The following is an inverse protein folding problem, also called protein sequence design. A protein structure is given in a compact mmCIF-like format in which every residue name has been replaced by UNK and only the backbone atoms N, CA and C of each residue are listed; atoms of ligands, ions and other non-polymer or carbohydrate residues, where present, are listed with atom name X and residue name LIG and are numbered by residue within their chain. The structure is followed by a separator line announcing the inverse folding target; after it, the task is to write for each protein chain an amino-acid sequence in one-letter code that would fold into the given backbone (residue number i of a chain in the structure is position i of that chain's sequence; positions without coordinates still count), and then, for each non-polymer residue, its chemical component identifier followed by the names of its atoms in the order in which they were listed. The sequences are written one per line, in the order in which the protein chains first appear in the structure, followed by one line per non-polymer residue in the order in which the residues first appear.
data_IF_948849021569
#
_entry.id   IF_948849021569
#
_cell.length_a   1.000
_cell.length_b   1.000
_cell.length_c   1.000
_cell.angle_alpha   90.00
_cell.angle_beta   90.00
_cell.angle_gamma   90.00
#
_symmetry.space_group_name_H-M   'P 1'
#
loop_
_entity.id
_entity.type
_entity.pdbx_description
1 polymer ?
#
# COMPACT_ATOMS: atom_id res chain seq x y z
N UNK A 1 -16.56 -4.65 13.00
CA UNK A 1 -16.92 -4.75 11.51
C UNK A 1 -15.98 -5.88 10.96
N UNK A 2 -16.67 -6.16 9.97
CA UNK A 2 -16.15 -7.48 9.23
C UNK A 2 -16.01 -7.10 7.59
N UNK A 3 -14.97 -6.99 7.02
CA UNK A 3 -14.66 -7.50 5.25
C UNK A 3 -14.99 -8.48 4.90
N UNK A 4 -15.47 -8.69 3.78
CA UNK A 4 -15.69 -10.12 3.15
C UNK A 4 -14.02 -10.13 2.39
N UNK A 5 -13.82 -11.71 2.35
CA UNK A 5 -11.95 -11.44 2.12
C UNK A 5 -12.80 -12.41 0.49
N UNK A 6 -11.30 -12.46 -0.67
CA UNK A 6 -11.34 -12.65 -1.57
C UNK A 6 -10.73 -13.99 -1.10
N UNK A 7 -10.13 -14.55 -2.70
CA UNK A 7 -9.51 -15.40 -2.84
C UNK A 7 -7.48 -15.92 -2.50
N UNK A 8 -7.13 -14.37 -2.98
CA UNK A 8 -5.98 -14.01 -2.84
C UNK A 8 -5.03 -14.14 -1.63
N UNK A 9 -4.30 -14.59 -1.46
CA UNK A 9 -3.34 -14.51 -0.63
C UNK A 9 -2.76 -13.15 -0.35
N UNK A 10 -2.16 -12.31 0.13
CA UNK A 10 -0.98 -11.12 0.03
C UNK A 10 -0.06 -11.45 -0.93
N UNK A 11 1.10 -12.47 -1.03
CA UNK A 11 1.39 -12.92 -1.35
C UNK A 11 1.12 -13.45 -3.41
N UNK A 12 -0.08 -13.85 -2.97
CA UNK A 12 -0.53 -13.85 -4.55
C UNK A 12 -1.02 -12.12 -4.83
N UNK A 13 -1.42 -11.81 -4.26
CA UNK A 13 -2.18 -10.09 -4.50
C UNK A 13 -0.43 -9.10 -5.41
N UNK A 14 0.38 -9.14 -4.28
CA UNK A 14 2.12 -8.81 -4.59
C UNK A 14 2.40 -9.47 -6.00
N UNK A 15 1.92 -10.43 -6.05
CA UNK A 15 2.53 -11.40 -7.39
C UNK A 15 1.79 -11.07 -8.40
N UNK A 16 0.32 -10.24 -8.85
CA UNK A 16 -0.03 -9.65 -9.50
C UNK A 16 0.32 -8.47 -9.94
N UNK A 17 1.25 -7.79 -9.28
CA UNK A 17 1.45 -6.36 -9.01
C UNK A 17 2.58 -6.14 -10.58
N UNK A 18 2.69 -5.39 -11.23
CA UNK A 18 4.09 -5.14 -12.18
C UNK A 18 4.87 -4.37 -11.35
N UNK A 19 4.23 -3.17 -11.29
CA UNK A 19 5.03 -1.96 -10.42
C UNK A 19 3.80 -1.53 -9.44
N UNK A 20 4.35 -1.35 -8.02
CA UNK A 20 3.53 -0.62 -7.28
C UNK A 20 4.30 -0.39 -5.60
N UNK A 21 4.00 -0.31 -4.32
CA UNK A 21 4.17 -0.16 -3.27
C UNK A 21 3.48 -1.06 -2.29
N UNK A 22 3.86 -1.59 -1.57
CA UNK A 22 3.13 -2.69 -0.75
C UNK A 22 3.38 -1.78 1.09
N UNK A 23 2.54 -1.04 1.11
CA UNK A 23 2.04 -0.46 1.87
C UNK A 23 2.34 -1.04 3.67
N UNK A 24 3.23 -1.11 4.08
CA UNK A 24 3.77 -1.39 5.78
C UNK A 24 2.71 -0.17 7.11
N UNK A 25 3.28 1.10 6.65
CA UNK A 25 3.44 2.04 8.05
C UNK A 25 2.70 3.08 7.23
N UNK A 26 2.17 3.79 8.23
CA UNK A 26 1.91 5.24 7.69
C UNK A 26 2.37 6.48 8.27
N UNK A 27 2.96 7.30 7.98
CA UNK A 27 3.83 8.21 8.64
C UNK A 27 3.30 9.76 8.95
N UNK A 28 2.18 9.80 10.02
CA UNK A 28 1.56 11.21 9.68
C UNK A 28 0.88 11.92 8.42
N UNK A 29 -0.20 12.53 8.51
CA UNK A 29 -1.30 12.66 7.49
C UNK A 29 -2.30 13.64 7.78
N UNK A 30 -3.53 13.95 6.80
CA UNK A 30 -4.47 14.27 7.06
C UNK A 30 -5.55 13.96 5.96
N UNK A 31 -7.03 14.05 6.34
CA UNK A 31 -7.63 13.65 5.03
C UNK A 31 -8.72 14.77 5.61
N UNK A 32 -9.73 15.44 4.35
CA UNK A 32 -10.55 16.25 4.25
C UNK A 32 -12.29 15.50 4.33
N UNK A 33 -12.94 15.39 5.59
CA UNK A 33 -13.88 14.39 5.20
C UNK A 33 -14.93 15.23 4.77
N UNK A 34 -15.02 16.25 4.05
CA UNK A 34 -15.82 16.52 3.70
C UNK A 34 -15.82 16.60 1.95
N UNK A 35 -14.15 16.44 1.61
CA UNK A 35 -14.03 16.13 -0.05
C UNK A 35 -13.68 14.77 -0.44
N UNK A 36 -12.99 14.20 0.42
CA UNK A 36 -12.52 12.45 0.17
C UNK A 36 -10.87 12.79 0.71
N UNK A 37 -10.28 14.29 0.18
CA UNK A 37 -8.87 14.17 -0.51
C UNK A 37 -8.00 13.64 0.88
N UNK A 38 -6.97 12.68 0.69
CA UNK A 38 -6.06 12.09 1.65
C UNK A 38 -4.70 12.64 1.24
N UNK A 39 -3.42 12.56 2.53
CA UNK A 39 -2.41 12.65 2.50
C UNK A 39 -1.76 11.98 3.31
N UNK A 40 -1.44 10.80 3.18
CA UNK A 40 -0.36 10.38 4.31
C UNK A 40 0.94 10.01 3.99
N UNK A 41 1.80 9.96 5.11
CA UNK A 41 3.38 9.62 4.55
C UNK A 41 3.26 7.73 4.59
N UNK A 42 3.61 7.29 3.59
CA UNK A 42 3.95 5.73 3.29
C UNK A 42 5.56 4.97 4.28
N UNK A 43 5.49 4.09 4.60
CA UNK A 43 6.49 3.36 4.70
C UNK A 43 6.21 1.55 3.86
N UNK A 44 7.12 1.14 3.76
CA UNK A 44 6.95 0.09 2.70
C UNK A 44 8.05 -0.66 2.02
N UNK A 45 7.66 -1.45 0.85
CA UNK A 45 8.48 -1.86 0.04
C UNK A 45 8.33 -1.88 -1.80
N UNK A 46 8.78 -1.43 -2.20
CA UNK A 46 8.47 -1.41 -3.85
C UNK A 46 8.35 -2.97 -3.97
N UNK A 47 7.31 -3.04 -5.30
CA UNK A 47 6.97 -4.00 -6.12
C UNK A 47 7.64 -4.43 -7.44
N UNK A 48 8.21 -4.71 -7.59
CA UNK A 48 8.14 -4.90 -9.33
C UNK A 48 8.26 -6.36 -10.01
N UNK A 49 7.47 -6.71 -11.07
CA UNK A 49 6.90 -7.76 -11.42
C UNK A 49 6.59 -9.11 -10.68
N UNK A 50 5.83 -8.57 -9.42
CA UNK A 50 5.41 -9.27 -8.71
C UNK A 50 6.44 -9.81 -7.40
N UNK A 51 7.49 -9.32 -7.33
CA UNK A 51 8.32 -9.05 -6.51
C UNK A 51 8.64 -8.07 -5.49
N UNK A 52 8.84 -8.17 -3.76
CA UNK A 52 9.48 -7.57 -3.16
C UNK A 52 10.93 -6.72 -3.31
N UNK A 53 11.62 -5.95 -3.53
CA UNK A 53 12.34 -5.44 -4.29
C UNK A 53 13.52 -4.80 -3.18
N UNK A 54 13.11 -3.32 -2.86
CA UNK A 54 13.76 -2.90 -2.10
C UNK A 54 12.97 -1.86 -0.99
N UNK A 55 13.55 -1.60 0.14
CA UNK A 55 12.49 -0.76 1.19
C UNK A 55 12.00 0.65 0.37
N UNK A 56 11.26 1.62 0.77
CA UNK A 56 11.00 2.61 0.88
C UNK A 56 10.57 2.90 1.78
N UNK A 57 10.53 4.56 1.87
CA UNK A 57 10.42 5.12 2.94
C UNK A 57 10.08 6.84 2.87
N UNK A 58 9.67 7.96 3.17
CA UNK A 58 9.63 9.12 3.05
C UNK A 58 8.59 9.71 1.53
N UNK A 59 7.89 8.50 1.42
CA UNK A 59 6.94 9.30 0.44
C UNK A 59 5.80 9.35 0.88
N UNK A 60 4.75 10.65 -0.16
CA UNK A 60 3.97 11.33 0.32
C UNK A 60 2.70 11.77 -0.70
#
# INVERSE_FOLDING_TARGET
LTMDLGVKSKEQLVSGIRRGILVTGFNGGNCNAATGDFSYGIEGFFVENGQLTHPVSEMN
#
